data_IF_726500645115
#
_entry.id   IF_726500645115
#
_cell.length_a   1.000
_cell.length_b   1.000
_cell.length_c   1.000
_cell.angle_alpha   90.00
_cell.angle_beta   90.00
_cell.angle_gamma   90.00
#
_symmetry.space_group_name_H-M   'P 1'
#
loop_
_entity.id
_entity.type
_entity.pdbx_description
1 polymer ?
#
# COMPACT_ATOMS: atom_id res chain seq x y z
N UNK A 1 -4.06 -1.09 -1.70
CA UNK A 1 -3.40 -2.48 -0.60
C UNK A 1 -4.18 -3.74 -1.00
N UNK A 2 -3.59 -5.24 -1.31
CA UNK A 2 -3.83 -6.48 -2.25
C UNK A 2 -3.03 -7.44 -1.77
N UNK A 3 -3.59 -8.62 -1.81
CA UNK A 3 -3.00 -10.09 -1.19
C UNK A 3 -1.71 -9.90 -2.11
N UNK A 4 -0.28 -10.31 -1.93
CA UNK A 4 1.02 -10.07 -2.33
C UNK A 4 0.79 -11.54 -3.27
N UNK A 5 0.24 -12.67 -2.99
CA UNK A 5 0.40 -13.71 -3.99
C UNK A 5 -0.49 -13.67 -5.20
N UNK A 6 -1.34 -12.40 -5.42
CA UNK A 6 -2.17 -11.73 -6.41
C UNK A 6 -1.23 -11.43 -7.22
N UNK A 7 -0.42 -10.82 -7.02
CA UNK A 7 0.77 -9.86 -7.82
C UNK A 7 1.49 -10.36 -8.22
N UNK A 8 1.83 -10.61 -9.45
CA UNK A 8 2.56 -10.79 -10.86
C UNK A 8 3.14 -10.05 -11.28
N UNK A 9 4.81 -10.18 -10.92
CA UNK A 9 5.97 -8.82 -11.24
C UNK A 9 6.43 -9.56 -12.35
N UNK A 10 6.93 -9.07 -13.81
CA UNK A 10 7.72 -9.60 -14.78
C UNK A 10 9.07 -9.91 -13.96
N UNK A 11 9.94 -11.35 -14.41
CA UNK A 11 11.13 -11.46 -13.99
C UNK A 11 12.05 -10.49 -13.99
N UNK A 12 11.82 -9.45 -15.82
CA UNK A 12 12.56 -8.98 -16.13
C UNK A 12 12.64 -7.27 -16.05
N UNK A 13 11.72 -7.04 -14.79
CA UNK A 13 11.22 -5.70 -14.71
C UNK A 13 12.42 -5.00 -14.20
N UNK A 14 12.53 -3.98 -14.52
CA UNK A 14 14.32 -3.14 -13.99
C UNK A 14 13.87 -2.61 -12.46
N UNK A 15 13.11 -3.47 -11.22
CA UNK A 15 13.14 -3.27 -9.99
C UNK A 15 14.14 -3.93 -9.15
N UNK A 16 14.56 -2.87 -8.09
CA UNK A 16 15.33 -3.17 -7.20
C UNK A 16 14.87 -2.99 -5.67
N UNK A 17 15.18 -4.01 -4.87
CA UNK A 17 14.69 -3.85 -3.78
C UNK A 17 15.23 -3.44 -2.61
N UNK A 18 14.59 -2.51 -1.93
CA UNK A 18 15.64 -2.10 -0.85
C UNK A 18 14.40 -2.73 0.82
N UNK A 19 15.07 -3.61 1.64
CA UNK A 19 14.93 -3.89 3.19
C UNK A 19 14.42 -3.14 4.09
N UNK A 20 13.59 -2.56 5.14
CA UNK A 20 13.36 -1.84 5.89
C UNK A 20 13.03 -2.81 7.14
N UNK A 21 13.72 -2.22 8.32
CA UNK A 21 13.77 -2.66 9.62
C UNK A 21 12.33 -3.46 9.80
N UNK A 22 11.05 -2.33 9.55
CA UNK A 22 9.97 -3.00 9.64
C UNK A 22 9.47 -3.80 8.88
N UNK A 23 10.45 -4.53 8.06
CA UNK A 23 9.97 -5.94 7.34
C UNK A 23 9.59 -5.71 5.93
N UNK A 24 9.30 -4.50 5.85
CA UNK A 24 9.14 -3.43 4.60
C UNK A 24 9.95 -3.40 3.69
N UNK A 25 9.71 -4.57 2.53
CA UNK A 25 10.66 -4.42 1.17
C UNK A 25 10.36 -3.75 0.13
N UNK A 26 10.64 -2.62 -0.22
CA UNK A 26 10.35 -1.58 -1.18
C UNK A 26 10.83 -1.68 -2.69
N UNK A 27 10.13 -2.00 -3.53
CA UNK A 27 10.75 -1.91 -5.15
C UNK A 27 10.80 -0.58 -5.94
N UNK A 28 11.56 -0.11 -6.25
CA UNK A 28 11.82 0.97 -6.79
C UNK A 28 12.41 0.54 -8.39
N UNK A 29 11.77 1.28 -9.46
CA UNK A 29 12.56 1.22 -10.58
C UNK A 29 13.93 1.77 -10.34
N UNK A 30 14.42 1.15 -11.46
CA UNK A 30 16.02 1.50 -11.87
C UNK A 30 16.22 2.55 -12.49
N UNK A 31 14.82 2.57 -13.41
CA UNK A 31 15.45 3.49 -14.72
C UNK A 31 14.39 4.95 -14.15
N UNK A 32 13.63 4.83 -13.77
CA UNK A 32 12.81 6.26 -13.12
C UNK A 32 12.80 6.62 -11.29
N UNK A 33 13.31 5.95 -10.48
CA UNK A 33 13.45 5.99 -9.22
C UNK A 33 12.25 6.16 -8.81
N UNK A 34 11.40 5.57 -9.11
CA UNK A 34 9.60 5.87 -8.37
C UNK A 34 9.52 4.57 -8.18
N UNK A 35 8.80 4.15 -6.69
CA UNK A 35 8.07 3.48 -6.21
C UNK A 35 7.21 2.36 -7.25
N UNK A 36 7.39 1.19 -7.08
CA UNK A 36 6.98 0.40 -7.92
C UNK A 36 5.81 -0.43 -7.02
N UNK A 37 6.77 -0.67 -5.96
CA UNK A 37 5.30 -2.35 -5.13
C UNK A 37 6.08 -2.22 -3.62
N UNK A 38 5.40 -1.83 -2.70
CA UNK A 38 6.00 -2.19 -1.29
C UNK A 38 5.52 -3.69 -0.90
N UNK A 39 6.26 -4.71 -0.42
CA UNK A 39 5.79 -6.20 0.11
C UNK A 39 5.84 -6.21 1.79
N UNK A 40 4.84 -6.56 2.49
CA UNK A 40 5.07 -6.53 3.99
C UNK A 40 4.56 -7.92 4.23
N UNK A 41 5.51 -8.58 4.82
CA UNK A 41 5.04 -10.20 5.59
C UNK A 41 4.02 -9.38 6.86
N UNK A 42 3.05 -9.69 6.73
CA UNK A 42 2.00 -9.42 8.28
C UNK A 42 2.01 -10.75 9.08
N UNK A 43 2.25 -11.76 8.43
CA UNK A 43 1.95 -12.87 9.79
C UNK A 43 2.27 -13.70 8.60
N UNK A 44 2.56 -14.99 9.19
CA UNK A 44 2.72 -16.54 8.39
C UNK A 44 1.77 -16.52 7.55
N UNK A 45 2.19 -16.76 6.14
CA UNK A 45 1.13 -16.79 4.95
C UNK A 45 0.48 -15.45 4.57
N UNK A 46 0.88 -14.65 5.59
CA UNK A 46 -0.47 -13.10 4.96
C UNK A 46 0.70 -12.05 4.56
N UNK A 47 1.06 -11.90 3.58
CA UNK A 47 1.77 -10.77 2.92
C UNK A 47 0.77 -9.90 2.01
N UNK A 48 0.87 -9.15 2.52
CA UNK A 48 0.18 -7.46 1.87
C UNK A 48 1.47 -6.70 1.09
N UNK A 49 0.63 -6.48 -0.71
CA UNK A 49 1.38 -5.61 -1.13
C UNK A 49 1.00 -4.39 -1.42
N UNK A 50 1.69 -3.17 -1.51
CA UNK A 50 1.17 -2.01 -1.94
C UNK A 50 1.44 -1.48 -3.20
N UNK A 51 0.44 -1.31 -4.14
CA UNK A 51 0.82 -0.60 -5.04
C UNK A 51 0.57 0.29 -5.52
N UNK A 52 1.31 1.61 -5.88
CA UNK A 52 0.50 2.99 -6.31
C UNK A 52 0.06 2.91 -7.61
N UNK A 53 -0.82 3.60 -7.26
CA UNK A 53 -1.90 3.72 -8.33
C UNK A 53 -1.28 4.21 -10.19
N UNK A 54 -0.07 5.08 -9.81
CA UNK A 54 0.23 5.85 -11.16
C UNK A 54 1.01 4.57 -11.69
N UNK A 55 1.02 3.00 -11.36
CA UNK A 55 1.62 1.98 -11.56
C UNK A 55 0.92 1.22 -12.68
N UNK A 56 -0.55 1.59 -12.16
CA UNK A 56 -1.49 0.06 -12.65
C UNK A 56 -1.88 0.99 -14.05
N UNK A 57 -1.79 2.36 -14.39
CA UNK A 57 -1.90 2.76 -15.71
C UNK A 57 -3.63 3.05 -15.76
N UNK A 58 -3.69 4.34 -17.08
CA UNK A 58 -5.10 4.59 -16.82
C UNK A 58 -6.27 4.01 -17.41
N UNK A 59 -6.21 2.45 -17.39
CA UNK A 59 -6.84 1.35 -17.95
C UNK A 59 -6.97 0.99 -16.31
N UNK A 60 -6.51 1.17 -15.62
CA UNK A 60 -7.00 0.45 -14.07
C UNK A 60 -7.85 1.23 -13.05
N UNK A 61 -9.22 0.92 -12.71
CA UNK A 61 -9.72 1.35 -12.02
C UNK A 61 -9.65 1.35 -10.41
N UNK A 62 -8.49 1.96 -9.97
CA UNK A 62 -8.32 1.53 -8.36
C UNK A 62 -9.80 1.68 -7.61
N UNK A 63 -9.90 0.72 -6.17
CA UNK A 63 -10.37 1.19 -5.27
C UNK A 63 -10.67 2.70 -4.80
N UNK A 64 -12.06 3.01 -4.03
CA UNK A 64 -11.89 4.26 -4.12
C UNK A 64 -11.20 4.63 -2.39
N UNK A 65 -10.53 5.44 -2.14
CA UNK A 65 -9.52 5.54 -0.94
C UNK A 65 -10.48 5.69 0.28
N UNK A 66 -9.99 4.72 1.28
CA UNK A 66 -10.44 4.41 2.30
C UNK A 66 -10.56 5.49 4.25
N UNK A 67 -9.24 6.19 3.82
CA UNK A 67 -8.19 6.82 4.44
C UNK A 67 -7.07 8.14 4.21
N UNK A 68 -6.75 9.04 4.76
CA UNK A 68 -5.23 9.14 4.55
C UNK A 68 -4.56 8.60 6.00
N UNK A 69 -3.54 8.10 6.52
CA UNK A 69 -2.84 7.10 7.01
C UNK A 69 -1.49 8.44 7.22
N UNK A 70 -1.21 8.47 8.09
CA UNK A 70 0.07 9.23 8.71
C UNK A 70 0.01 10.48 8.52
N UNK A 71 -1.73 11.47 8.44
CA UNK A 71 -1.46 12.71 7.88
C UNK A 71 -1.29 13.51 8.63
N UNK A 72 -0.68 13.76 9.70
CA UNK A 72 0.22 14.18 10.45
C UNK A 72 1.35 15.07 9.82
N UNK A 73 1.83 13.95 8.59
CA UNK A 73 3.01 14.44 7.68
C UNK A 73 3.02 14.66 6.44
N UNK A 74 1.72 15.05 5.93
CA UNK A 74 1.31 16.12 5.03
C UNK A 74 1.79 17.27 5.04
N UNK A 75 2.22 17.69 3.55
CA UNK A 75 3.04 18.75 3.12
C UNK A 75 1.90 19.92 2.60
N UNK A 76 0.93 19.36 2.38
CA UNK A 76 -0.39 20.42 2.03
C UNK A 76 -1.45 19.75 2.53
N UNK A 77 -2.84 19.96 3.12
CA UNK A 77 -3.81 20.15 3.18
C UNK A 77 -4.10 19.37 2.00
N UNK A 78 -5.22 18.26 2.31
CA UNK A 78 -5.89 17.57 1.03
C UNK A 78 -7.55 17.90 1.79
N UNK A 79 -8.25 18.83 0.51
CA UNK A 79 -9.44 19.26 1.01
C UNK A 79 -10.70 18.19 0.21
N UNK A 80 -11.25 16.88 1.22
CA UNK A 80 -12.09 15.99 1.10
C UNK A 80 -12.28 15.44 2.48
N UNK A 81 -13.48 14.89 1.89
CA UNK A 81 -14.20 14.19 3.28
C UNK A 81 -13.64 12.46 3.83
N UNK A 82 -12.54 12.41 3.19
CA UNK A 82 -11.94 10.88 3.59
C UNK A 82 -11.19 10.71 4.85
N UNK A 83 -11.20 10.08 5.58
CA UNK A 83 -10.76 9.93 7.47
C UNK A 83 -9.18 10.36 6.96
N UNK A 84 -8.69 11.22 7.99
CA UNK A 84 -7.63 11.84 8.28
C UNK A 84 -6.82 11.45 9.60
N UNK A 85 -5.89 10.30 9.52
CA UNK A 85 -5.80 9.35 10.83
C UNK A 85 -4.30 10.49 10.93
N UNK A 86 -4.23 10.66 12.12
CA UNK A 86 -3.14 11.58 12.84
C UNK A 86 -2.03 10.43 13.79
N UNK A 87 -1.44 10.69 13.90
CA UNK A 87 -0.16 9.87 14.65
C UNK A 87 0.10 8.55 14.48
N UNK A 88 1.47 7.80 15.23
CA UNK A 88 2.19 6.81 14.35
C UNK A 88 1.01 5.97 14.37
N UNK A 89 0.93 5.35 15.59
CA UNK A 89 0.01 4.13 16.37
C UNK A 89 -1.32 4.18 15.74
N UNK A 90 -2.06 4.96 15.47
CA UNK A 90 -3.46 5.42 15.41
C UNK A 90 -3.62 4.63 13.55
N UNK A 91 -2.15 5.61 12.73
CA UNK A 91 -2.04 5.11 11.17
C UNK A 91 -1.81 3.80 10.90
N UNK A 92 -0.59 3.01 11.84
CA UNK A 92 -0.41 1.33 11.91
C UNK A 92 -1.24 0.82 12.22
N UNK A 93 -2.22 0.98 12.99
CA UNK A 93 -3.66 -0.08 13.18
C UNK A 93 -4.64 0.13 12.37
N UNK A 94 -4.76 1.51 11.57
CA UNK A 94 -5.85 1.63 10.33
C UNK A 94 -5.19 0.91 8.83
N UNK A 95 -3.92 0.94 8.93
CA UNK A 95 -3.34 0.20 7.78
C UNK A 95 -3.33 -1.08 7.61
N UNK A 96 -3.42 -2.24 9.24
CA UNK A 96 -3.26 -2.97 9.55
C UNK A 96 -4.58 -3.71 9.37
N UNK A 97 -5.34 -2.89 9.79
CA UNK A 97 -6.74 -3.10 9.85
C UNK A 97 -7.33 -3.14 8.32
N UNK A 98 -7.06 -2.39 7.43
CA UNK A 98 -7.03 -2.56 5.84
C UNK A 98 -6.25 -3.49 5.10
N UNK A 99 -5.44 -3.95 5.45
CA UNK A 99 -4.71 -5.18 5.26
C UNK A 99 -5.54 -6.12 5.24
N UNK A 100 -6.13 -6.55 6.48
CA UNK A 100 -6.76 -7.40 7.03
C UNK A 100 -7.92 -7.72 6.19
N UNK A 101 -8.74 -6.51 5.98
CA UNK A 101 -9.52 -7.00 5.30
C UNK A 101 -9.62 -7.11 4.02
N UNK A 102 -8.55 -6.54 3.08
CA UNK A 102 -8.25 -6.81 2.18
C UNK A 102 -7.89 -7.88 1.34
N UNK A 103 -6.85 -8.68 2.73
CA UNK A 103 -5.96 -9.89 2.19
C UNK A 103 -7.18 -11.28 2.91
N UNK A 104 -8.41 -10.85 3.57
CA UNK A 104 -9.25 -11.78 3.90
C UNK A 104 -11.14 -12.00 3.56
N UNK A 105 -10.98 -10.56 2.78
CA UNK A 105 -12.07 -10.88 1.42
C UNK A 105 -13.50 -10.80 2.82
N UNK A 106 -13.82 -9.70 3.21
CA UNK A 106 -15.21 -8.81 3.74
C UNK A 106 -14.71 -6.98 3.15
N UNK A 107 -15.25 -6.79 2.24
CA UNK A 107 -15.85 -5.94 2.22
C UNK A 107 -16.88 -5.43 3.38
N UNK A 108 -16.27 -4.38 4.26
CA UNK A 108 -17.63 -3.86 5.10
C UNK A 108 -18.80 -3.31 4.12
N UNK A 109 -19.84 -3.89 4.54
CA UNK A 109 -21.33 -3.29 3.48
C UNK A 109 -21.45 -2.62 5.07
N UNK A 110 -21.34 -1.37 4.49
CA UNK A 110 -22.22 -0.55 5.10
C UNK A 110 -21.66 0.84 4.62
#
# INVERSE_FOLDING_TARGET
MVNASTVTISPDSPIIYENYWSGLQRGICSECQQPVVGLLAIAPFIRAAFIPTIVLGERFTAPKASAHIFYHRHLRPVVDDIPKINGFLKSELRAASIALSGVYGKTPNK
#
